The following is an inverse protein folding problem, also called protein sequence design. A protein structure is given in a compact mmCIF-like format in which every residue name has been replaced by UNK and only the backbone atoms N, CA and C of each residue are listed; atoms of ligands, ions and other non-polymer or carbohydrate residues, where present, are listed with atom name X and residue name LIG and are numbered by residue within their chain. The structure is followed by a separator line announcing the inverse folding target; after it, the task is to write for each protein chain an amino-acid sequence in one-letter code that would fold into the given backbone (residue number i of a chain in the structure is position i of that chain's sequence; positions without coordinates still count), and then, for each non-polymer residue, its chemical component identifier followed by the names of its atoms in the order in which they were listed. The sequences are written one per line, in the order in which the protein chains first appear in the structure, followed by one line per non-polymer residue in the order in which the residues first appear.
data_IF_214100284383
#
_entry.id   IF_214100284383
#
_cell.length_a   1.000
_cell.length_b   1.000
_cell.length_c   1.000
_cell.angle_alpha   90.00
_cell.angle_beta   90.00
_cell.angle_gamma   90.00
#
_symmetry.space_group_name_H-M   'P 1'
#
loop_
_entity.id
_entity.type
_entity.pdbx_description
1 polymer ?
#
# COMPACT_ATOMS: atom_id res chain seq x y z
N UNK A 1 17.46 -21.30 23.72
CA UNK A 1 16.74 -20.56 24.40
C UNK A 1 15.51 -19.94 23.20
N UNK A 2 14.42 -20.64 23.21
CA UNK A 2 13.54 -20.88 22.50
C UNK A 2 12.34 -19.25 23.57
N UNK A 3 12.31 -18.38 22.55
CA UNK A 3 11.67 -17.31 22.61
C UNK A 3 10.16 -17.14 23.00
N UNK A 4 9.54 -16.44 24.51
CA UNK A 4 8.23 -16.48 24.74
C UNK A 4 7.21 -16.42 24.02
N UNK A 5 6.73 -16.17 22.63
CA UNK A 5 6.28 -15.69 21.60
C UNK A 5 5.52 -17.35 21.40
N UNK A 6 4.18 -17.62 21.83
CA UNK A 6 3.77 -18.54 21.61
C UNK A 6 3.60 -19.30 20.08
N UNK A 7 3.72 -20.39 19.58
CA UNK A 7 3.79 -21.20 18.55
C UNK A 7 2.29 -20.63 17.53
N UNK A 8 3.11 -19.32 16.48
CA UNK A 8 1.94 -18.56 16.22
C UNK A 8 1.37 -19.60 14.96
N UNK A 9 -0.01 -19.59 14.30
CA UNK A 9 0.03 -20.02 13.06
C UNK A 9 0.77 -18.81 11.65
N UNK A 10 1.20 -19.97 10.64
CA UNK A 10 2.11 -19.36 9.36
C UNK A 10 0.69 -18.28 8.96
N UNK A 11 1.21 -17.28 7.96
CA UNK A 11 0.57 -17.20 6.84
C UNK A 11 1.42 -17.78 5.55
N UNK A 12 0.48 -17.24 4.50
CA UNK A 12 0.93 -17.57 2.88
C UNK A 12 2.53 -16.97 3.15
N UNK A 13 2.54 -15.63 3.11
CA UNK A 13 3.62 -15.04 3.16
C UNK A 13 4.89 -16.11 3.81
N UNK A 14 4.84 -16.12 5.03
CA UNK A 14 6.04 -17.06 5.62
C UNK A 14 6.07 -18.48 5.25
N UNK A 15 5.06 -18.86 4.66
CA UNK A 15 5.36 -20.11 3.59
C UNK A 15 6.07 -19.90 2.41
N UNK A 16 5.75 -18.86 1.35
CA UNK A 16 6.89 -18.33 0.85
C UNK A 16 8.00 -18.37 0.55
N UNK A 17 8.64 -17.68 1.46
CA UNK A 17 9.51 -17.26 2.31
C UNK A 17 10.78 -18.52 2.62
N UNK A 18 9.79 -19.50 3.21
CA UNK A 18 10.37 -21.06 3.53
C UNK A 18 10.80 -21.54 2.05
N UNK A 19 9.54 -21.65 1.61
CA UNK A 19 10.27 -21.82 0.15
C UNK A 19 11.06 -21.58 -0.89
N UNK A 20 11.12 -20.25 -0.45
CA UNK A 20 12.39 -19.26 -0.98
C UNK A 20 13.86 -19.56 -0.92
N UNK A 21 13.73 -19.67 0.80
CA UNK A 21 14.94 -19.85 1.40
C UNK A 21 15.01 -21.70 1.18
N UNK A 22 14.31 -23.04 0.84
CA UNK A 22 14.90 -24.40 0.19
C UNK A 22 15.14 -23.90 -1.36
N UNK A 23 14.70 -23.04 -2.42
CA UNK A 23 15.11 -22.77 -4.04
C UNK A 23 16.92 -21.86 -3.62
N UNK A 24 16.99 -21.23 -3.19
CA UNK A 24 18.35 -20.93 -3.06
C UNK A 24 18.94 -21.93 -2.45
N UNK A 25 19.34 -23.12 -1.05
CA UNK A 25 19.66 -23.67 -0.88
C UNK A 25 19.89 -25.33 -2.40
N UNK A 26 19.10 -25.23 -3.10
CA UNK A 26 18.67 -26.05 -4.37
C UNK A 26 20.19 -24.97 -5.31
N UNK A 27 19.82 -23.96 -5.52
CA UNK A 27 20.63 -23.41 -6.15
C UNK A 27 22.09 -23.16 -6.05
N UNK A 28 22.55 -23.36 -4.68
CA UNK A 28 24.13 -23.82 -4.27
C UNK A 28 24.44 -24.97 -4.00
N UNK A 29 23.29 -25.56 -4.38
CA UNK A 29 23.59 -27.85 -4.44
C UNK A 29 24.13 -28.04 -3.38
N UNK A 30 23.42 -27.18 -1.65
CA UNK A 30 23.44 -27.83 -0.32
C UNK A 30 22.00 -28.52 -0.18
N UNK A 31 21.18 -28.67 -1.03
CA UNK A 31 20.09 -29.58 -1.59
C UNK A 31 20.24 -30.45 -2.90
N UNK A 32 19.88 -31.92 -2.54
CA UNK A 32 19.14 -32.18 -3.78
C UNK A 32 17.75 -31.76 -4.15
N UNK A 33 17.75 -32.05 -5.56
CA UNK A 33 16.30 -32.48 -6.00
C UNK A 33 14.98 -33.50 -5.36
N UNK A 34 15.27 -34.86 -4.91
CA UNK A 34 14.55 -34.95 -4.25
C UNK A 34 14.08 -34.56 -2.69
N UNK A 35 15.39 -34.10 -2.36
CA UNK A 35 15.20 -33.16 -0.40
C UNK A 35 14.46 -32.19 -0.87
N UNK A 36 14.36 -31.27 -2.06
CA UNK A 36 13.46 -30.36 -2.18
C UNK A 36 12.32 -30.55 -2.47
N UNK A 37 12.15 -31.56 -3.23
CA UNK A 37 10.60 -31.77 -2.83
C UNK A 37 9.80 -32.08 -2.05
N UNK A 38 10.69 -33.27 -1.03
CA UNK A 38 9.88 -33.47 0.02
C UNK A 38 10.08 -32.21 1.32
N UNK A 39 10.80 -31.47 1.62
CA UNK A 39 10.86 -30.50 2.15
C UNK A 39 9.84 -29.16 1.41
N UNK A 40 9.70 -28.87 0.32
CA UNK A 40 8.83 -28.59 -0.40
C UNK A 40 7.35 -28.85 0.37
N UNK A 41 7.02 -30.08 -0.12
CA UNK A 41 5.38 -30.71 0.59
C UNK A 41 5.39 -30.35 2.20
N UNK A 42 6.50 -30.45 2.96
CA UNK A 42 6.27 -30.12 4.32
C UNK A 42 5.82 -28.80 4.80
N UNK A 43 6.81 -27.63 4.10
CA UNK A 43 6.52 -26.62 3.91
C UNK A 43 5.14 -26.13 3.69
N UNK A 44 4.72 -26.98 2.94
CA UNK A 44 2.71 -26.72 3.00
C UNK A 44 1.94 -26.92 3.76
N UNK A 45 2.36 -27.66 3.97
CA UNK A 45 1.86 -28.96 5.15
C UNK A 45 1.85 -27.72 6.69
N UNK A 46 3.18 -27.33 7.13
CA UNK A 46 3.33 -26.63 8.04
C UNK A 46 2.10 -25.30 8.43
N UNK A 47 1.70 -25.80 9.42
CA UNK A 47 1.02 -24.85 10.15
C UNK A 47 1.35 -23.71 11.03
N UNK A 48 2.40 -23.71 11.57
CA UNK A 48 2.77 -23.32 12.69
C UNK A 48 4.17 -22.90 12.65
N UNK A 49 5.07 -21.87 13.24
CA UNK A 49 6.35 -21.36 12.86
C UNK A 49 7.41 -22.52 13.54
N UNK A 50 6.92 -23.13 14.62
CA UNK A 50 7.70 -24.03 15.01
C UNK A 50 7.91 -25.62 14.47
N UNK A 51 6.80 -25.68 13.28
CA UNK A 51 6.83 -26.65 12.66
C UNK A 51 7.83 -26.46 11.03
N UNK A 52 8.26 -25.06 10.88
CA UNK A 52 9.52 -24.47 9.88
C UNK A 52 10.68 -25.06 10.29
N UNK A 53 10.79 -24.20 11.83
CA UNK A 53 12.03 -24.56 12.31
C UNK A 53 12.54 -25.67 12.16
N UNK A 54 12.65 -27.36 11.95
CA UNK A 54 13.11 -28.23 11.62
C UNK A 54 13.34 -28.58 10.41
N UNK A 55 12.62 -27.89 9.50
CA UNK A 55 12.89 -28.14 7.97
C UNK A 55 13.70 -26.90 7.39
N UNK A 56 14.05 -25.95 8.42
CA UNK A 56 15.15 -25.35 7.67
C UNK A 56 16.17 -25.27 7.99
N UNK A 57 16.33 -25.72 9.57
CA UNK A 57 17.62 -25.57 11.03
C UNK A 57 18.64 -25.85 10.43
N UNK A 58 19.23 -26.48 9.18
CA UNK A 58 20.42 -26.74 8.96
C UNK A 58 20.65 -25.89 7.06
N UNK A 59 19.84 -25.05 6.92
CA UNK A 59 20.38 -24.07 5.98
C UNK A 59 20.83 -22.97 6.73
N UNK A 60 21.66 -22.06 6.28
CA UNK A 60 21.81 -20.74 6.44
C UNK A 60 20.81 -19.81 6.64
N UNK A 61 20.69 -18.85 8.04
CA UNK A 61 19.69 -18.03 8.04
C UNK A 61 19.22 -17.10 6.91
N UNK A 62 18.47 -17.13 6.38
CA UNK A 62 18.00 -15.63 5.23
C UNK A 62 18.36 -14.87 6.06
N UNK A 63 18.85 -13.44 5.80
CA UNK A 63 18.42 -12.09 6.46
C UNK A 63 16.75 -12.14 6.15
N UNK A 64 15.68 -12.03 7.05
CA UNK A 64 14.40 -11.43 7.02
C UNK A 64 14.67 -10.14 6.41
N UNK A 65 14.81 -10.18 5.04
CA UNK A 65 14.96 -8.64 4.66
C UNK A 65 15.88 -9.16 2.90
N UNK A 66 16.08 -10.41 2.73
CA UNK A 66 16.71 -10.60 1.71
C UNK A 66 15.99 -11.03 -0.20
N UNK A 67 15.58 -9.82 -0.44
CA UNK A 67 15.44 -9.32 -1.91
C UNK A 67 17.11 -9.15 -2.60
N UNK A 68 16.94 -10.65 -3.51
CA UNK A 68 18.42 -10.83 -4.54
C UNK A 68 19.48 -9.95 -4.30
N UNK A 69 20.82 -10.32 -3.75
CA UNK A 69 22.17 -9.35 -4.02
C UNK A 69 21.63 -8.07 -3.95
N UNK A 70 22.34 -7.17 -2.29
CA UNK A 70 23.33 -6.48 -2.16
C UNK A 70 24.16 -5.78 -2.78
N UNK A 71 24.24 -5.39 -3.96
CA UNK A 71 24.91 -4.44 -4.68
C UNK A 71 24.84 -2.87 -3.17
N UNK A 72 26.81 -2.23 -3.18
CA UNK A 72 26.68 -1.42 -2.41
C UNK A 72 26.22 -0.08 -2.05
N UNK A 73 25.29 0.41 -0.98
CA UNK A 73 24.98 1.40 -0.78
C UNK A 73 25.62 2.28 -0.18
N UNK A 74 26.55 3.42 0.16
CA UNK A 74 26.78 4.36 0.47
C UNK A 74 26.20 4.74 1.55
N UNK A 75 26.54 5.29 2.95
CA UNK A 75 26.43 5.67 4.43
C UNK A 75 25.38 6.74 4.34
N UNK A 76 24.20 6.96 4.53
CA UNK A 76 23.78 8.10 4.65
C UNK A 76 22.50 8.00 3.61
N UNK A 77 21.04 8.15 4.44
CA UNK A 77 19.78 9.11 4.23
C UNK A 77 18.93 7.81 4.88
N UNK A 78 17.68 8.41 5.65
CA UNK A 78 16.25 7.75 5.97
C UNK A 78 15.71 6.51 6.00
N UNK A 79 15.56 6.07 6.85
CA UNK A 79 14.84 5.08 7.32
C UNK A 79 13.74 4.72 6.81
N UNK A 80 13.37 4.53 5.54
CA UNK A 80 11.94 3.76 4.84
C UNK A 80 11.48 3.36 5.59
N UNK A 81 10.11 3.78 6.28
CA UNK A 81 9.52 2.97 6.82
C UNK A 81 8.61 1.31 5.81
N UNK A 82 8.99 0.41 6.39
CA UNK A 82 8.75 -0.49 6.04
C UNK A 82 7.02 -1.25 5.14
N UNK A 83 6.19 -0.14 6.31
CA UNK A 83 4.33 0.19 6.38
C UNK A 83 4.42 0.76 4.52
N UNK A 84 4.82 2.02 4.28
CA UNK A 84 4.99 2.70 2.90
C UNK A 84 5.65 1.62 1.64
N UNK A 85 5.95 1.16 1.91
CA UNK A 85 6.72 0.01 0.61
C UNK A 85 4.75 -0.63 0.40
N UNK A 86 4.92 -1.48 1.90
CA UNK A 86 3.83 -1.96 1.74
C UNK A 86 2.21 -1.23 0.94
N UNK A 87 1.99 -0.41 1.07
CA UNK A 87 0.79 0.94 0.36
C UNK A 87 0.75 0.85 -0.46
N UNK A 88 2.49 0.76 -1.63
CA UNK A 88 2.40 1.31 -2.26
C UNK A 88 1.70 -0.05 -3.66
N UNK A 89 2.63 -1.60 -2.97
CA UNK A 89 1.72 -2.18 -3.57
C UNK A 89 0.78 -2.86 -3.75
N UNK A 90 -0.02 -2.51 -3.02
CA UNK A 90 -1.83 -2.54 -2.76
C UNK A 90 -2.54 -1.98 -3.84
N UNK A 91 -2.11 -0.08 -4.44
CA UNK A 91 -2.62 0.38 -5.60
C UNK A 91 -2.72 -0.81 -6.79
N UNK A 92 -1.68 -1.79 -7.10
CA UNK A 92 -2.20 -2.85 -8.33
C UNK A 92 -3.37 -3.13 -8.53
N UNK A 93 -4.40 -2.90 -7.89
CA UNK A 93 -5.45 -3.97 -8.32
C UNK A 93 -6.58 -3.48 -9.05
N UNK A 94 -6.75 -3.66 -10.05
CA UNK A 94 -7.20 -3.66 -11.30
C UNK A 94 -7.57 -4.99 -11.69
N UNK A 95 -7.67 -5.52 -11.04
CA UNK A 95 -7.32 -7.77 -11.02
C UNK A 95 -9.03 -7.65 -11.90
N UNK A 96 -10.00 -6.88 -12.02
CA UNK A 96 -11.62 -7.21 -12.37
C UNK A 96 -11.50 -7.19 -13.46
N UNK A 97 -10.34 -6.40 -14.51
CA UNK A 97 -10.42 -6.42 -16.41
C UNK A 97 -9.97 -7.37 -17.59
N UNK A 98 -9.02 -8.46 -15.73
CA UNK A 98 -8.13 -8.95 -17.59
C UNK A 98 -9.11 -10.61 -17.19
N UNK A 99 -9.98 -10.69 -16.01
CA UNK A 99 -10.58 -12.10 -16.30
C UNK A 99 -11.99 -11.51 -17.68
N UNK A 100 -12.37 -10.58 -18.12
CA UNK A 100 -13.48 -10.63 -19.16
C UNK A 100 -12.84 -10.62 -20.47
N UNK A 101 -11.41 -10.49 -20.61
CA UNK A 101 -11.08 -10.33 -22.00
C UNK A 101 -10.39 -11.86 -22.51
N UNK A 102 -10.12 -12.23 -21.84
CA UNK A 102 -9.61 -14.09 -21.69
C UNK A 102 -10.69 -14.70 -22.26
N UNK A 103 -11.92 -14.31 -22.21
CA UNK A 103 -13.23 -15.41 -21.90
C UNK A 103 -13.38 -14.75 -23.30
N UNK A 104 -13.28 -13.43 -23.77
CA UNK A 104 -13.79 -13.36 -25.50
C UNK A 104 -13.04 -13.91 -26.37
N UNK A 105 -11.50 -13.98 -26.17
CA UNK A 105 -10.67 -15.22 -27.19
C UNK A 105 -11.08 -16.62 -27.02
N UNK A 106 -11.28 -17.17 -26.01
CA UNK A 106 -11.92 -18.23 -25.90
C UNK A 106 -12.65 -18.92 -26.84
N UNK A 107 -13.55 -18.17 -26.92
CA UNK A 107 -15.10 -18.33 -27.81
C UNK A 107 -14.90 -18.47 -29.27
N UNK A 108 -13.72 -17.85 -29.83
CA UNK A 108 -13.27 -18.15 -31.28
C UNK A 108 -12.72 -19.19 -31.94
N UNK A 109 -12.10 -20.22 -30.64
CA UNK A 109 -11.16 -21.44 -31.20
C UNK A 109 -12.10 -22.46 -31.19
N UNK A 110 -13.27 -22.33 -30.89
CA UNK A 110 -14.36 -23.42 -31.21
C UNK A 110 -14.96 -24.25 -32.76
N UNK A 111 -14.67 -23.91 -33.56
CA UNK A 111 -14.80 -23.96 -34.82
C UNK A 111 -14.12 -23.39 -36.42
N UNK A 112 -13.46 -24.36 -36.02
CA UNK A 112 -12.68 -24.69 -37.33
C UNK A 112 -10.68 -25.73 -37.01
N UNK A 113 -11.31 -27.16 -38.07
CA UNK A 113 -10.60 -28.08 -38.13
C UNK A 113 -9.02 -27.32 -38.19
N UNK A 114 -8.04 -28.07 -37.72
CA UNK A 114 -6.43 -28.29 -37.38
C UNK A 114 -5.85 -27.26 -36.61
N UNK A 115 -5.27 -27.82 -35.91
CA UNK A 115 -4.86 -26.58 -34.89
C UNK A 115 -3.09 -26.01 -34.71
N UNK A 116 -3.46 -24.72 -34.85
CA UNK A 116 -1.71 -23.86 -34.67
C UNK A 116 -2.29 -23.29 -33.44
N UNK A 117 -2.19 -23.66 -32.27
CA UNK A 117 -1.99 -23.41 -30.67
C UNK A 117 -0.89 -22.52 -30.65
N UNK A 118 0.28 -22.33 -31.18
CA UNK A 118 1.19 -21.86 -31.44
C UNK A 118 0.84 -19.73 -32.00
N UNK A 119 -0.57 -19.87 -32.92
CA UNK A 119 -0.65 -18.69 -33.30
C UNK A 119 -1.71 -18.34 -32.25
N UNK A 120 -2.44 -18.68 -31.15
CA UNK A 120 -2.97 -18.43 -30.13
C UNK A 120 -1.86 -17.72 -29.35
N UNK A 121 -0.76 -18.45 -29.12
CA UNK A 121 0.32 -18.16 -27.91
C UNK A 121 0.63 -17.14 -28.45
N UNK A 122 1.01 -16.47 -29.18
CA UNK A 122 2.04 -15.47 -29.40
C UNK A 122 0.85 -13.73 -28.81
N UNK A 123 -0.28 -13.67 -29.45
CA UNK A 123 -1.20 -13.15 -28.62
C UNK A 123 -1.42 -13.02 -27.12
N UNK A 124 -1.91 -14.34 -26.75
CA UNK A 124 -1.44 -14.30 -25.28
C UNK A 124 -0.58 -13.86 -24.58
N UNK A 125 0.67 -14.19 -24.93
CA UNK A 125 1.78 -13.95 -24.43
C UNK A 125 2.37 -12.43 -24.28
N UNK A 126 1.83 -11.58 -25.99
CA UNK A 126 1.89 -10.54 -26.10
C UNK A 126 1.15 -9.64 -24.64
N UNK A 127 -0.31 -10.17 -24.88
CA UNK A 127 -1.42 -9.94 -23.96
C UNK A 127 -0.85 -10.10 -22.32
N UNK A 128 -0.54 -10.96 -21.86
CA UNK A 128 -0.20 -11.24 -20.75
C UNK A 128 1.23 -10.22 -20.06
N UNK A 129 2.69 -10.39 -20.90
CA UNK A 129 3.45 -9.62 -20.78
C UNK A 129 3.08 -7.85 -21.14
N UNK A 130 2.27 -7.47 -21.92
CA UNK A 130 1.92 -6.20 -22.61
C UNK A 130 1.48 -5.21 -21.61
N UNK A 131 -0.40 -6.14 -21.77
CA UNK A 131 -1.45 -5.40 -21.13
C UNK A 131 -1.27 -5.74 -19.83
N UNK A 132 -1.23 -6.71 -19.46
CA UNK A 132 -1.26 -7.08 -18.03
C UNK A 132 0.01 -6.66 -17.27
N UNK A 133 1.33 -6.65 -17.81
CA UNK A 133 2.54 -5.69 -17.27
C UNK A 133 2.77 -6.70 -16.15
N UNK A 134 2.65 -8.07 -16.58
CA UNK A 134 3.12 -9.08 -15.80
C UNK A 134 4.98 -9.44 -15.81
N UNK A 135 5.44 -8.37 -15.28
CA UNK A 135 6.72 -8.16 -15.41
C UNK A 135 7.82 -8.44 -14.05
N UNK A 136 8.96 -8.93 -13.72
CA UNK A 136 9.25 -8.71 -12.52
C UNK A 136 8.89 -7.70 -11.78
N UNK A 137 8.61 -7.58 -10.22
CA UNK A 137 8.61 -6.23 -8.67
C UNK A 137 9.15 -5.59 -9.36
N UNK A 138 10.64 -5.85 -9.69
CA UNK A 138 11.78 -4.99 -9.74
C UNK A 138 11.34 -3.68 -11.09
N UNK A 139 10.49 -3.71 -11.70
CA UNK A 139 10.21 -3.09 -12.88
C UNK A 139 9.44 -1.88 -12.18
N UNK A 140 8.83 -1.86 -11.34
CA UNK A 140 7.75 -1.37 -10.87
C UNK A 140 7.91 -0.57 -9.58
N UNK A 141 9.02 -0.36 -9.09
CA UNK A 141 9.42 0.03 -8.17
C UNK A 141 9.79 1.42 -8.33
N UNK A 142 8.77 2.41 -7.62
CA UNK A 142 8.61 3.61 -8.11
C UNK A 142 10.22 4.90 -7.30
N UNK A 143 10.65 5.15 -8.16
CA UNK A 143 11.58 5.97 -8.13
C UNK A 143 11.44 6.93 -6.48
N UNK A 144 12.66 6.68 -5.64
CA UNK A 144 12.55 8.29 -4.31
C UNK A 144 11.96 9.16 -4.55
N UNK A 145 12.45 10.35 -5.72
CA UNK A 145 11.72 11.37 -6.46
C UNK A 145 10.19 11.53 -6.79
N UNK A 146 10.22 10.53 -6.79
CA UNK A 146 8.22 9.95 -7.28
C UNK A 146 7.29 10.21 -5.89
N UNK A 147 7.78 9.51 -4.75
CA UNK A 147 7.57 9.32 -3.32
C UNK A 147 7.74 10.71 -2.86
N UNK A 148 8.28 11.72 -2.77
CA UNK A 148 8.69 12.79 -2.66
C UNK A 148 7.69 13.91 -2.97
N UNK A 149 7.86 13.57 -4.48
CA UNK A 149 6.65 14.59 -5.00
C UNK A 149 5.16 14.08 -4.52
N UNK A 150 4.67 12.98 -4.29
CA UNK A 150 3.64 12.30 -4.18
C UNK A 150 3.38 13.23 -2.40
N UNK A 151 4.33 12.90 -1.18
CA UNK A 151 4.11 13.42 -0.26
C UNK A 151 3.63 14.96 -0.19
N UNK A 152 4.41 15.63 -1.32
CA UNK A 152 4.52 17.26 -1.43
C UNK A 152 2.82 17.68 -1.51
N UNK A 153 2.04 16.48 -2.79
CA UNK A 153 0.86 16.92 -3.06
C UNK A 153 -0.15 16.34 -1.82
N UNK A 154 0.17 15.38 -1.41
CA UNK A 154 -0.44 15.16 0.07
C UNK A 154 -0.52 16.46 1.31
N UNK A 155 0.57 16.83 1.08
CA UNK A 155 0.52 18.10 2.53
C UNK A 155 0.19 19.06 1.73
N UNK A 156 0.12 19.37 0.68
CA UNK A 156 -0.44 20.79 0.07
C UNK A 156 -1.79 20.69 0.07
N UNK A 157 -2.68 19.27 -0.40
CA UNK A 157 -4.35 19.23 -0.02
C UNK A 157 -4.37 19.50 1.30
N UNK A 158 -3.83 18.92 2.62
CA UNK A 158 -3.59 19.36 3.61
C UNK A 158 -4.20 20.61 4.33
N UNK A 159 -2.92 21.75 3.71
CA UNK A 159 -2.79 22.67 3.38
C UNK A 159 -3.99 23.90 3.38
N UNK A 160 -4.34 23.11 2.38
CA UNK A 160 -5.74 23.91 1.89
C UNK A 160 -7.24 23.40 2.35
N UNK A 161 -7.13 22.47 2.99
CA UNK A 161 -8.33 22.33 4.02
C UNK A 161 -8.21 22.59 5.01
N UNK A 162 -6.37 23.08 5.68
CA UNK A 162 -6.72 23.81 6.89
C UNK A 162 -6.79 25.13 6.78
N UNK A 163 -6.57 25.68 5.64
CA UNK A 163 -6.61 27.37 5.16
C UNK A 163 -8.08 27.67 4.57
N UNK A 164 -8.74 27.00 4.24
CA UNK A 164 -10.33 26.89 3.76
C UNK A 164 -10.94 27.12 5.50
N UNK A 165 -10.46 25.93 6.30
CA UNK A 165 -11.51 25.85 7.56
C UNK A 165 -11.06 27.09 8.58
N UNK A 166 -9.63 27.96 8.57
CA UNK A 166 -9.85 29.20 8.89
C UNK A 166 -10.31 30.05 8.26
N UNK A 167 -10.59 30.22 7.26
CA UNK A 167 -11.20 31.29 6.42
C UNK A 167 -12.11 31.03 6.73
N UNK A 168 -12.95 30.16 7.00
CA UNK A 168 -14.49 30.11 7.48
C UNK A 168 -14.75 30.76 8.96
N UNK A 169 -13.72 30.14 9.64
CA UNK A 169 -13.75 30.84 11.34
C UNK A 169 -13.54 32.13 11.17
N UNK A 170 -12.57 32.70 10.68
CA UNK A 170 -12.47 33.93 10.34
C UNK A 170 -14.01 34.74 9.71
N UNK A 171 -14.57 34.25 8.69
CA UNK A 171 -16.22 34.67 8.37
C UNK A 171 -17.16 34.84 9.24
N UNK A 172 -16.80 33.65 10.21
CA UNK A 172 -18.27 33.49 11.65
C UNK A 172 -17.58 35.09 12.47
N UNK A 173 -16.25 35.18 12.81
CA UNK A 173 -16.25 36.21 13.56
C UNK A 173 -16.30 37.13 13.30
N UNK A 174 -16.18 37.59 11.56
CA UNK A 174 -16.69 38.90 11.25
C UNK A 174 -18.30 38.95 11.18
N UNK A 175 -18.88 37.84 11.13
CA UNK A 175 -20.29 38.24 11.61
C UNK A 175 -20.56 38.54 13.11
N UNK A 176 -20.17 37.85 13.95
CA UNK A 176 -20.30 38.29 15.21
C UNK A 176 -20.07 39.17 15.76
N UNK A 177 -18.68 39.95 15.34
CA UNK A 177 -18.49 41.51 15.69
C UNK A 177 -19.27 42.46 15.01
N UNK A 178 -20.22 42.26 13.74
CA UNK A 178 -21.07 43.21 13.23
C UNK A 178 -22.15 43.14 14.04
N UNK A 179 -23.15 41.89 14.81
CA UNK A 179 -23.99 41.43 15.38
C UNK A 179 -23.40 42.17 16.81
N UNK A 180 -22.57 41.70 17.22
CA UNK A 180 -22.40 43.12 18.55
C UNK A 180 -21.84 44.12 18.47
N UNK A 181 -21.38 45.13 17.61
CA UNK A 181 -21.44 46.62 17.10
C UNK A 181 -22.76 46.67 16.95
N UNK A 182 -23.87 46.05 16.05
CA UNK A 182 -25.38 46.71 16.18
C UNK A 182 -26.01 46.97 17.71
N UNK A 183 -26.02 45.56 18.33
CA UNK A 183 -26.40 45.20 19.76
C UNK A 183 -25.95 46.93 20.64
N UNK A 184 -24.32 46.97 20.82
CA UNK A 184 -23.88 47.78 21.53
C UNK A 184 -24.59 49.33 20.75
N UNK A 185 -24.88 49.44 19.83
CA UNK A 185 -25.34 50.47 18.86
C UNK A 185 -26.61 50.91 19.57
N UNK A 186 -27.73 49.65 19.54
CA UNK A 186 -29.15 49.73 19.64
C UNK A 186 -29.22 49.80 21.25
N UNK A 187 -28.28 49.32 21.99
CA UNK A 187 -28.10 49.64 23.65
C UNK A 187 -28.16 51.02 24.51
N UNK A 188 -26.84 51.70 23.58
CA UNK A 188 -26.63 52.88 23.57
C UNK A 188 -27.54 53.92 23.03
N UNK A 189 -27.92 53.49 22.14
CA UNK A 189 -29.55 54.55 21.82
C UNK A 189 -30.56 54.34 22.32
N UNK A 190 -30.87 53.34 23.19
CA UNK A 190 -32.15 53.10 24.34
C UNK A 190 -31.87 53.41 25.67
N UNK A 191 -30.13 53.55 26.16
CA UNK A 191 -29.74 54.41 26.91
C UNK A 191 -30.05 55.81 26.87
N UNK A 192 -29.71 56.54 25.88
CA UNK A 192 -29.56 58.23 25.50
C UNK A 192 -31.05 58.43 25.47
N UNK A 193 -31.68 57.25 25.15
CA UNK A 193 -33.47 57.78 24.76
C UNK A 193 -33.83 57.79 26.52
N UNK A 194 -33.46 56.48 27.05
CA UNK A 194 -34.11 56.72 28.73
C UNK A 194 -33.72 57.63 28.98
N UNK A 195 -32.00 57.93 28.95
CA UNK A 195 -31.66 59.26 29.72
C UNK A 195 -32.26 60.44 29.88
N UNK A 196 -32.69 60.61 28.43
CA UNK A 196 -33.38 61.89 28.10
C UNK A 196 -34.70 61.99 28.23
N UNK A 197 -35.61 60.77 28.41
CA UNK A 197 -37.35 60.50 28.81
C UNK A 197 -37.43 60.53 30.16
N UNK A 198 -36.40 60.61 30.95
CA UNK A 198 -36.08 60.69 32.26
C UNK A 198 -36.11 61.85 32.91
N UNK A 199 -35.08 62.90 32.28
CA UNK A 199 -35.67 64.57 32.29
C UNK A 199 -36.61 65.39 32.29
N UNK A 200 -37.66 64.25 31.20
CA UNK A 200 -38.64 65.09 30.57
C UNK A 200 -40.08 64.99 30.96
N UNK A 201 -39.99 64.00 32.01
CA UNK A 201 -41.49 63.83 33.07
C UNK A 201 -41.09 64.61 34.03
N UNK A 202 -41.93 65.41 34.47
CA UNK A 202 -42.63 66.58 35.17
C UNK A 202 -42.39 65.58 36.81
#
# INVERSE_FOLDING_TARGET
MSTPYGNFRIGDQERMDAMDTLGRALGEGRLDMAEFDQRCSQVAEAQTHADLEPILGDLPPVPAGGGVARQDVPTGDVFYSGREIMQARRSGRRMRAGVFWLGTVGAFGLTGIAHPIFLLLIPTLFILLYVMKVGPDSWYTPTLRQLEQQRRQDIKMRQLEIESAKAHQQALMRSQRKDQINQLTSDALDAAQNTINRFRKP
#
